data_IF_103058544542
#
_entry.id   IF_103058544542
#
_cell.length_a   1.000
_cell.length_b   1.000
_cell.length_c   1.000
_cell.angle_alpha   90.00
_cell.angle_beta   90.00
_cell.angle_gamma   90.00
#
_symmetry.space_group_name_H-M   'P 1'
#
loop_
_entity.id
_entity.type
_entity.pdbx_description
1 polymer ?
#
# COMPACT_ATOMS: atom_id res chain seq x y z
N UNK A 1 -0.93 12.52 -2.84
CA UNK A 1 -0.73 12.19 -1.88
C UNK A 1 0.61 11.44 -1.88
N UNK A 2 1.79 11.15 -1.23
CA UNK A 2 3.11 10.23 -1.57
C UNK A 2 2.97 9.53 -0.21
N UNK A 3 2.54 8.16 -0.58
CA UNK A 3 2.55 6.79 0.49
C UNK A 3 3.32 5.88 -0.23
N UNK A 4 3.97 5.90 -1.20
CA UNK A 4 5.10 5.07 -1.88
C UNK A 4 6.28 5.41 -1.95
N UNK A 5 7.37 4.63 -1.63
CA UNK A 5 9.10 4.84 -0.89
C UNK A 5 9.57 4.62 -2.43
N UNK A 6 9.75 5.53 -3.55
CA UNK A 6 10.27 5.09 -4.94
C UNK A 6 11.86 5.09 -4.66
N UNK A 7 12.40 4.19 -5.58
CA UNK A 7 13.84 3.90 -5.21
C UNK A 7 14.80 5.34 -5.34
N UNK A 8 14.77 6.47 -5.71
CA UNK A 8 15.06 7.84 -6.27
C UNK A 8 14.25 8.89 -5.67
N UNK A 9 15.04 10.27 -5.71
CA UNK A 9 14.03 11.03 -5.75
C UNK A 9 12.67 11.44 -6.72
N UNK A 10 11.51 11.92 -6.00
CA UNK A 10 10.66 12.37 -6.70
C UNK A 10 10.89 13.99 -7.26
N UNK A 11 11.27 14.33 -8.53
CA UNK A 11 11.28 15.59 -8.82
C UNK A 11 9.82 16.05 -9.31
N UNK A 12 9.62 17.33 -8.70
CA UNK A 12 8.42 18.13 -8.79
C UNK A 12 8.36 19.30 -9.50
N UNK A 13 7.60 19.86 -10.24
CA UNK A 13 8.28 21.35 -10.60
C UNK A 13 6.93 22.60 -9.82
N UNK A 14 8.33 23.45 -9.66
CA UNK A 14 7.65 24.65 -8.64
C UNK A 14 6.52 25.32 -9.11
N UNK A 15 6.82 25.33 -10.22
CA UNK A 15 5.50 26.36 -11.21
C UNK A 15 3.83 25.84 -10.33
N UNK A 16 4.20 24.54 -11.14
CA UNK A 16 2.98 23.58 -10.92
C UNK A 16 2.33 24.04 -9.54
N UNK A 17 3.31 23.88 -8.46
CA UNK A 17 2.92 24.01 -7.37
C UNK A 17 2.46 25.72 -6.92
N UNK A 18 3.38 26.58 -7.10
CA UNK A 18 2.93 27.99 -7.22
C UNK A 18 1.21 28.20 -7.79
N UNK A 19 1.04 27.98 -9.02
CA UNK A 19 0.18 28.57 -9.52
C UNK A 19 -1.17 26.63 -8.90
N UNK A 20 -1.01 26.87 -8.20
CA UNK A 20 -2.17 25.61 -7.41
C UNK A 20 -2.29 24.62 -8.15
N UNK A 21 -1.52 24.15 -9.38
CA UNK A 21 -2.09 22.94 -9.98
C UNK A 21 -2.35 21.88 -9.05
N UNK A 22 -1.05 21.07 -8.38
CA UNK A 22 -1.82 20.12 -7.40
C UNK A 22 -1.26 20.26 -6.02
N UNK A 23 -1.51 19.61 -5.08
CA UNK A 23 -1.44 19.80 -3.73
C UNK A 23 -0.60 18.47 -3.24
N UNK A 24 0.57 18.74 -2.78
CA UNK A 24 1.30 17.17 -2.16
C UNK A 24 1.26 17.19 -1.12
N UNK A 25 1.26 16.05 -0.04
CA UNK A 25 1.07 15.42 1.15
C UNK A 25 2.01 14.16 0.98
N UNK A 26 3.00 14.16 1.75
CA UNK A 26 2.92 12.90 2.61
C UNK A 26 2.08 11.85 3.49
N UNK A 27 1.98 11.07 3.71
CA UNK A 27 1.72 10.05 4.49
C UNK A 27 2.18 8.70 4.67
N UNK A 28 1.71 8.44 5.91
CA UNK A 28 2.56 7.23 6.28
C UNK A 28 1.55 6.38 7.20
N UNK A 29 1.71 5.07 7.79
CA UNK A 29 1.00 4.91 8.71
C UNK A 29 0.12 5.12 9.98
N UNK A 30 -1.23 5.37 9.74
CA UNK A 30 -1.79 6.24 10.83
C UNK A 30 -1.30 5.29 12.34
N UNK A 31 -1.96 6.22 13.17
CA UNK A 31 -1.71 5.52 14.43
C UNK A 31 -3.12 4.66 14.61
N UNK A 32 -3.02 3.57 15.85
CA UNK A 32 -3.87 2.31 16.43
C UNK A 32 -5.56 3.04 16.27
N UNK A 33 -5.61 4.12 17.01
CA UNK A 33 -6.50 5.22 17.68
C UNK A 33 -7.40 5.55 15.90
N UNK A 34 -6.75 5.62 15.06
CA UNK A 34 -6.95 6.22 13.93
C UNK A 34 -7.65 5.11 12.55
N UNK A 35 -7.44 3.86 13.07
CA UNK A 35 -7.72 2.47 12.39
C UNK A 35 -8.97 2.14 12.48
N UNK A 36 -9.96 2.12 13.63
CA UNK A 36 -11.57 2.00 13.88
C UNK A 36 -12.07 2.40 12.50
N UNK A 37 -12.37 3.36 12.10
CA UNK A 37 -13.26 4.16 11.40
C UNK A 37 -12.89 3.37 9.74
N UNK A 38 -11.31 3.30 9.21
CA UNK A 38 -11.12 2.74 8.12
C UNK A 38 -11.74 1.29 8.33
N UNK A 39 -11.56 0.49 9.83
CA UNK A 39 -11.88 -1.03 9.11
C UNK A 39 -13.50 -1.37 9.37
N UNK A 40 -14.33 -0.46 10.25
CA UNK A 40 -15.82 0.01 10.09
C UNK A 40 -15.95 0.42 8.77
N UNK A 41 -15.67 0.98 8.39
CA UNK A 41 -16.16 1.24 7.08
C UNK A 41 -16.00 0.48 6.04
N UNK A 42 -14.64 -0.24 6.04
CA UNK A 42 -14.54 -1.60 4.99
C UNK A 42 -15.55 -2.46 5.79
N UNK A 43 -15.94 -2.78 6.45
CA UNK A 43 -17.04 -3.76 7.05
C UNK A 43 -18.61 -3.62 6.20
N UNK A 44 -18.66 -2.34 6.45
CA UNK A 44 -19.98 -1.91 6.32
C UNK A 44 -20.14 -2.00 4.52
N UNK A 45 -18.91 -1.56 4.07
CA UNK A 45 -19.54 -1.33 2.87
C UNK A 45 -18.79 -2.55 2.13
N UNK A 46 -18.56 -4.00 2.75
CA UNK A 46 -17.87 -5.07 2.06
C UNK A 46 -16.63 -5.00 1.43
N UNK A 47 -16.04 -4.02 1.63
CA UNK A 47 -14.77 -3.77 0.67
C UNK A 47 -13.22 -4.78 1.29
N UNK A 48 -13.04 -5.63 0.55
CA UNK A 48 -12.12 -6.87 0.71
C UNK A 48 -11.12 -6.30 -0.15
N UNK A 49 -9.82 -7.00 0.55
CA UNK A 49 -8.40 -7.05 0.11
C UNK A 49 -8.15 -8.30 -1.19
N UNK A 50 -7.99 -8.22 -2.07
CA UNK A 50 -7.62 -8.96 -3.11
C UNK A 50 -6.40 -10.06 -2.65
N UNK A 51 -6.56 -10.80 -2.04
CA UNK A 51 -5.61 -11.59 -1.34
C UNK A 51 -5.51 -13.18 -1.94
N UNK A 52 -3.86 -13.22 -2.69
CA UNK A 52 -3.44 -14.42 -2.95
C UNK A 52 -2.85 -15.38 -1.33
N UNK A 53 -3.33 -16.36 -1.17
CA UNK A 53 -3.03 -16.82 0.22
C UNK A 53 -2.01 -18.16 -0.12
N UNK A 54 -1.09 -18.53 0.94
CA UNK A 54 -0.24 -19.68 0.73
C UNK A 54 0.07 -20.41 1.97
N UNK A 55 0.07 -21.58 2.10
CA UNK A 55 -0.35 -22.91 3.43
C UNK A 55 0.56 -23.27 4.24
N UNK A 56 2.08 -22.80 3.45
CA UNK A 56 3.05 -23.10 4.23
C UNK A 56 4.00 -22.00 4.45
N UNK A 57 4.31 -21.77 5.81
CA UNK A 57 5.72 -21.08 5.63
C UNK A 57 6.78 -21.05 4.80
N UNK A 58 7.22 -22.56 4.22
CA UNK A 58 8.55 -22.44 3.75
C UNK A 58 8.34 -21.60 2.63
N UNK A 59 7.09 -21.38 1.78
CA UNK A 59 7.14 -20.53 0.66
C UNK A 59 6.99 -19.00 0.68
N UNK A 60 7.93 -18.40 1.85
CA UNK A 60 8.11 -17.25 2.05
C UNK A 60 8.87 -16.39 1.15
N UNK A 61 9.83 -17.56 0.72
CA UNK A 61 11.47 -17.08 -0.02
C UNK A 61 10.66 -17.25 -1.54
N UNK A 62 9.42 -17.75 -2.07
CA UNK A 62 8.83 -17.87 -3.08
C UNK A 62 8.06 -16.68 -3.50
N UNK A 63 7.62 -16.07 -1.97
CA UNK A 63 6.94 -14.92 -2.09
C UNK A 63 7.43 -13.77 -2.12
N UNK A 64 8.49 -13.37 -1.56
CA UNK A 64 9.73 -12.50 -2.10
C UNK A 64 9.90 -12.27 -3.69
N UNK A 65 10.32 -13.51 -3.85
CA UNK A 65 10.61 -13.65 -5.37
C UNK A 65 9.58 -12.95 -6.43
N UNK A 66 8.30 -13.12 -6.04
CA UNK A 66 6.66 -13.02 -6.66
C UNK A 66 6.64 -11.15 -6.55
N UNK A 67 7.26 -10.67 -5.07
CA UNK A 67 7.45 -9.73 -4.57
C UNK A 67 8.44 -8.58 -5.46
N UNK A 68 9.78 -9.14 -5.31
CA UNK A 68 10.79 -8.62 -6.35
C UNK A 68 10.24 -8.07 -7.91
N UNK A 69 9.91 -9.83 -8.24
CA UNK A 69 9.67 -9.51 -9.81
C UNK A 69 8.58 -8.29 -10.26
N UNK A 70 7.54 -8.16 -9.28
CA UNK A 70 6.44 -7.24 -9.32
C UNK A 70 5.18 -8.34 -9.84
N UNK A 71 5.34 -9.12 -9.41
CA UNK A 71 4.40 -10.66 -10.22
C UNK A 71 3.25 -10.59 -9.40
N UNK A 72 2.90 -9.49 -8.07
CA UNK A 72 1.63 -9.52 -7.53
C UNK A 72 0.70 -9.08 -7.82
N UNK A 73 -0.50 -9.75 -7.85
CA UNK A 73 -2.12 -9.05 -7.55
C UNK A 73 -2.48 -9.47 -6.13
N UNK A 74 -2.27 -7.82 -5.90
CA UNK A 74 -2.92 -7.50 -4.47
C UNK A 74 -2.08 -7.98 -3.29
N UNK A 75 -2.56 -8.64 -2.58
CA UNK A 75 -1.75 -9.01 -1.29
C UNK A 75 -1.34 -10.56 -1.45
N UNK A 76 -0.24 -10.42 -0.50
CA UNK A 76 0.05 -12.32 -0.23
C UNK A 76 -0.15 -12.34 1.13
N UNK A 77 -0.74 -13.34 1.71
CA UNK A 77 -0.93 -13.99 2.62
C UNK A 77 -0.61 -15.67 3.21
N UNK A 78 -0.01 -15.73 4.36
CA UNK A 78 -0.22 -17.08 4.96
C UNK A 78 -0.56 -17.75 6.04
N UNK A 79 -1.69 -18.50 5.22
CA UNK A 79 -2.39 -19.11 6.48
C UNK A 79 -1.80 -20.30 6.79
N UNK A 80 -2.06 -20.79 8.52
CA UNK A 80 -1.57 -21.57 8.70
C UNK A 80 -2.70 -22.62 9.65
#
# INVERSE_FOLDING_TARGET
>A
MAIGIPKGNLSINALDILLGKYRIMGASSGTPQQMREPIKSSYEHGIKAHMTTFSDIGDIQKIIDLLENGKTAGRFGIVF
#
